data_IF_023585402437
#
_entry.id   IF_023585402437
#
_cell.length_a   1.000
_cell.length_b   1.000
_cell.length_c   1.000
_cell.angle_alpha   90.00
_cell.angle_beta   90.00
_cell.angle_gamma   90.00
#
_symmetry.space_group_name_H-M   'P 1'
#
loop_
_entity.id
_entity.type
_entity.pdbx_description
1 polymer ?
#
# COMPACT_ATOMS: atom_id res chain seq x y z
N UNK A 1 -4.13 16.68 10.47
CA UNK A 1 -5.20 15.46 11.02
C UNK A 1 -4.62 15.35 12.28
N UNK A 2 -5.60 15.03 13.54
CA UNK A 2 -5.34 14.68 14.58
C UNK A 2 -5.27 12.70 15.20
N UNK A 3 -5.40 12.52 13.77
CA UNK A 3 -5.90 11.00 13.31
C UNK A 3 -4.46 10.33 13.03
N UNK A 4 -3.76 10.78 12.84
CA UNK A 4 -1.94 9.80 12.32
C UNK A 4 -1.54 9.51 13.24
N UNK A 5 -1.37 9.42 14.46
CA UNK A 5 -0.88 9.48 15.88
C UNK A 5 -1.38 7.22 15.49
N UNK A 6 -2.88 7.13 15.01
CA UNK A 6 -3.20 5.94 15.25
C UNK A 6 -2.78 4.56 14.34
N UNK A 7 -1.91 5.47 13.50
CA UNK A 7 -1.55 4.88 11.88
C UNK A 7 0.26 4.67 11.83
N UNK A 8 0.33 5.22 12.55
CA UNK A 8 1.99 5.02 12.49
C UNK A 8 2.72 3.82 13.19
N UNK A 9 3.67 2.99 12.84
CA UNK A 9 4.65 1.92 13.58
C UNK A 9 3.25 0.59 13.65
N UNK A 10 2.48 0.54 13.12
CA UNK A 10 1.63 -0.85 12.59
C UNK A 10 1.97 -2.08 12.10
N UNK A 11 3.20 -2.37 11.82
CA UNK A 11 3.75 -2.97 11.15
C UNK A 11 3.88 -3.27 9.54
N UNK A 12 2.98 -2.62 9.20
CA UNK A 12 2.29 -2.54 7.81
C UNK A 12 3.34 -1.96 7.10
N UNK A 13 4.05 -0.91 7.44
CA UNK A 13 4.92 -0.31 6.62
C UNK A 13 5.75 -0.95 5.89
N UNK A 14 5.78 -0.52 4.25
CA UNK A 14 6.85 -1.16 3.79
C UNK A 14 7.75 -0.22 3.16
N UNK A 15 8.46 0.88 3.31
CA UNK A 15 9.55 1.26 2.81
C UNK A 15 10.80 0.92 2.86
N UNK A 16 10.72 0.59 4.62
CA UNK A 16 12.05 0.06 4.62
C UNK A 16 12.30 -1.62 3.93
N UNK A 17 11.66 -2.22 3.86
CA UNK A 17 11.78 -3.65 3.04
C UNK A 17 11.89 -3.20 1.13
N UNK A 18 11.48 -2.10 0.81
CA UNK A 18 11.75 -1.73 -0.59
C UNK A 18 12.76 -0.94 -0.69
N UNK A 19 13.14 -0.02 0.18
CA UNK A 19 14.71 0.15 0.09
C UNK A 19 15.74 -1.02 0.09
N UNK A 20 15.75 -2.26 1.04
CA UNK A 20 16.33 -3.07 0.69
C UNK A 20 16.63 -3.52 -0.18
N UNK A 21 15.33 -3.68 -1.26
CA UNK A 21 15.51 -4.88 -2.49
C UNK A 21 15.57 -3.53 -3.24
N UNK A 22 15.40 -2.52 -3.01
CA UNK A 22 16.36 -1.57 -4.41
C UNK A 22 17.68 -1.93 -4.33
N UNK A 23 18.35 -1.64 -2.98
CA UNK A 23 19.88 -1.81 -2.99
C UNK A 23 20.21 -3.15 -3.46
N UNK A 24 19.66 -3.99 -2.83
CA UNK A 24 20.13 -5.15 -3.48
C UNK A 24 20.18 -5.64 -5.07
N UNK A 25 18.87 -4.93 -5.87
CA UNK A 25 18.42 -4.69 -7.08
C UNK A 25 19.89 -3.48 -7.64
N UNK A 26 20.43 -2.85 -7.18
CA UNK A 26 21.13 -1.99 -7.74
C UNK A 26 22.65 -2.62 -8.02
N UNK A 27 22.79 -3.79 -7.07
CA UNK A 27 24.12 -4.73 -6.97
C UNK A 27 24.17 -5.56 -8.36
N UNK A 28 22.89 -5.94 -9.10
CA UNK A 28 22.72 -6.84 -9.87
C UNK A 28 22.99 -6.40 -11.18
N UNK A 29 23.59 -5.07 -11.71
CA UNK A 29 23.83 -4.68 -13.09
C UNK A 29 22.62 -3.81 -13.56
N UNK A 30 21.48 -3.80 -12.89
CA UNK A 30 20.40 -3.20 -13.46
C UNK A 30 20.00 -1.43 -12.67
N UNK A 31 19.60 -0.90 -13.36
CA UNK A 31 19.64 0.60 -13.43
C UNK A 31 18.46 0.81 -12.47
N UNK A 32 18.22 1.19 -11.64
CA UNK A 32 17.02 1.70 -10.85
C UNK A 32 16.41 3.11 -11.67
N UNK A 33 15.06 2.78 -12.07
CA UNK A 33 14.73 3.91 -12.89
C UNK A 33 14.00 4.78 -11.85
N UNK A 34 13.53 6.07 -11.94
CA UNK A 34 13.35 6.86 -11.44
C UNK A 34 11.93 6.73 -11.53
N UNK A 35 10.87 7.33 -10.78
CA UNK A 35 9.34 7.10 -10.36
C UNK A 35 8.87 7.48 -11.56
N UNK A 36 8.04 6.38 -12.09
CA UNK A 36 6.88 6.80 -13.54
C UNK A 36 5.85 7.40 -13.06
N UNK A 37 4.88 8.21 -14.07
CA UNK A 37 4.11 8.71 -13.75
C UNK A 37 2.93 7.99 -12.71
N UNK A 38 2.55 6.52 -12.88
CA UNK A 38 1.91 5.87 -12.36
C UNK A 38 1.87 6.23 -10.66
N UNK A 39 3.17 6.08 -10.26
CA UNK A 39 3.63 6.49 -8.87
C UNK A 39 3.24 7.26 -8.42
N UNK A 40 3.93 8.72 -9.26
CA UNK A 40 3.62 10.23 -8.70
C UNK A 40 2.84 10.86 -9.08
N UNK A 41 1.69 10.56 -9.90
CA UNK A 41 0.28 10.84 -9.90
C UNK A 41 -0.32 10.08 -8.91
N UNK A 42 -0.33 9.12 -8.42
CA UNK A 42 -1.03 8.36 -7.08
C UNK A 42 -0.86 9.03 -5.62
N UNK A 43 1.01 9.18 -5.71
CA UNK A 43 1.29 10.20 -4.71
C UNK A 43 0.80 11.99 -4.56
N UNK A 44 0.89 12.11 -5.33
CA UNK A 44 0.17 13.88 -5.66
C UNK A 44 -1.15 13.34 -4.81
N UNK A 45 -2.14 12.57 -5.35
CA UNK A 45 -3.81 12.60 -5.55
C UNK A 45 -3.90 12.15 -3.83
N UNK A 46 -3.14 10.95 -2.98
CA UNK A 46 -2.99 10.78 -1.37
C UNK A 46 -2.84 12.18 -0.59
N UNK A 47 -1.97 13.54 -1.13
CA UNK A 47 -1.23 14.16 -0.87
C UNK A 47 -2.73 15.21 -0.37
N UNK A 48 -3.11 15.32 -1.82
CA UNK A 48 -4.49 16.00 -1.66
C UNK A 48 -5.42 15.58 -0.75
N UNK A 49 -5.92 14.25 -0.94
CA UNK A 49 -6.97 13.52 0.04
C UNK A 49 -6.33 13.68 1.14
N UNK A 50 -4.96 13.26 2.04
CA UNK A 50 -4.16 13.78 3.46
C UNK A 50 -4.98 14.90 3.71
N UNK A 51 -5.05 16.29 3.03
CA UNK A 51 -5.35 17.52 3.32
C UNK A 51 -6.74 17.92 3.30
N UNK A 52 -7.99 17.29 2.41
CA UNK A 52 -8.95 17.99 2.01
C UNK A 52 -10.04 16.26 2.91
N UNK A 53 -9.67 15.69 3.69
CA UNK A 53 -10.38 14.25 3.73
C UNK A 53 -9.93 13.26 4.31
N UNK A 54 -9.69 13.08 5.31
CA UNK A 54 -9.57 11.73 5.98
C UNK A 54 -10.44 10.61 5.76
N UNK A 55 -11.37 10.19 5.76
CA UNK A 55 -12.60 8.81 4.93
C UNK A 55 -11.95 8.80 3.95
N UNK A 56 -11.96 9.84 2.84
CA UNK A 56 -11.14 9.39 1.70
C UNK A 56 -9.70 9.04 1.57
N UNK A 57 -8.89 9.72 2.26
CA UNK A 57 -7.47 9.20 2.35
C UNK A 57 -7.47 7.61 3.32
N UNK A 58 -8.25 7.21 4.14
CA UNK A 58 -8.49 6.33 4.85
C UNK A 58 -8.54 5.02 3.70
N UNK A 59 -9.72 5.11 3.03
CA UNK A 59 -9.70 4.34 1.99
C UNK A 59 -9.27 4.09 1.23
N UNK A 60 -8.03 4.83 0.61
CA UNK A 60 -6.67 4.24 0.06
C UNK A 60 -5.66 3.76 0.84
N UNK A 61 -5.61 4.05 2.00
CA UNK A 61 -4.89 3.44 2.98
C UNK A 61 -4.81 2.59 3.90
N UNK A 62 -6.41 1.76 3.46
CA UNK A 62 -6.83 0.18 4.01
C UNK A 62 -6.45 -0.32 2.57
N UNK A 63 -6.97 -0.19 1.19
CA UNK A 63 -7.09 -0.67 0.21
C UNK A 63 -5.16 -0.82 -0.48
N UNK A 64 -4.53 -0.40 0.01
CA UNK A 64 -3.12 -0.36 -0.58
C UNK A 64 -2.52 -1.56 0.37
N UNK A 65 -2.71 -1.53 1.97
CA UNK A 65 -1.65 -2.62 2.74
C UNK A 65 -2.91 -3.58 2.13
N UNK A 66 -4.30 -3.97 2.49
CA UNK A 66 -5.19 -5.31 2.15
C UNK A 66 -4.83 -5.65 1.05
N UNK A 67 -4.50 -4.65 -0.55
CA UNK A 67 -4.42 -5.50 -1.64
C UNK A 67 -2.65 -6.04 -1.67
N UNK A 68 -1.71 -5.86 -1.19
CA UNK A 68 -0.44 -6.13 -0.95
C UNK A 68 -0.25 -7.61 0.41
N UNK A 69 -0.83 -7.36 0.71
CA UNK A 69 -1.23 -8.70 1.84
C UNK A 69 -1.79 -9.54 1.26
N UNK A 70 -2.86 -9.25 0.59
CA UNK A 70 -3.68 -10.01 -0.10
C UNK A 70 -2.98 -10.93 -1.29
N UNK A 71 -3.70 -10.06 -2.64
CA UNK A 71 -3.21 -10.08 -3.96
C UNK A 71 -1.81 -9.78 -4.30
N UNK A 72 -1.20 -8.94 -3.66
CA UNK A 72 0.35 -8.77 -3.80
C UNK A 72 1.21 -9.84 -3.41
N UNK A 73 0.81 -10.73 -2.62
CA UNK A 73 1.85 -11.53 -1.75
C UNK A 73 1.93 -12.85 -3.66
N UNK A 74 0.75 -12.77 -4.17
CA UNK A 74 0.41 -14.19 -5.63
C UNK A 74 1.04 -13.17 -6.67
N UNK A 75 0.99 -11.72 -7.24
CA UNK A 75 2.23 -11.05 -8.10
C UNK A 75 3.51 -11.97 -7.42
N UNK A 76 4.15 -11.42 -6.42
CA UNK A 76 5.11 -11.61 -5.86
C UNK A 76 6.28 -13.12 -5.64
N UNK A 77 4.98 -13.97 -5.65
CA UNK A 77 5.88 -15.31 -5.73
C UNK A 77 5.80 -15.46 -7.19
N UNK A 78 4.96 -15.03 -8.00
CA UNK A 78 4.88 -15.26 -9.69
C UNK A 78 6.47 -14.64 -10.56
N UNK A 79 7.17 -13.33 -9.85
CA UNK A 79 7.75 -12.31 -10.41
C UNK A 79 9.20 -12.71 -9.88
N UNK A 80 9.08 -13.24 -8.51
CA UNK A 80 10.15 -13.89 -8.00
C UNK A 80 10.69 -15.63 -8.31
N UNK A 81 10.04 -16.17 -8.44
CA UNK A 81 10.41 -17.43 -9.28
C UNK A 81 10.41 -17.64 -11.07
N UNK A 82 10.17 -16.19 -11.53
CA UNK A 82 10.16 -16.16 -13.08
C UNK A 82 11.57 -14.89 -13.18
N UNK A 83 11.81 -13.97 -12.03
CA UNK A 83 13.30 -12.93 -12.88
C UNK A 83 13.95 -13.68 -11.40
N UNK A 84 13.57 -13.89 -10.12
CA UNK A 84 14.75 -13.43 -9.15
C UNK A 84 15.27 -14.77 -8.35
N UNK A 85 15.11 -15.85 -9.45
CA UNK A 85 15.67 -17.30 -8.70
C UNK A 85 14.58 -17.71 -7.65
N UNK A 86 13.33 -17.69 -7.31
CA UNK A 86 12.44 -17.88 -6.11
C UNK A 86 12.86 -16.72 -4.83
N UNK A 87 13.95 -15.74 -5.60
CA UNK A 87 14.58 -15.03 -4.17
C UNK A 87 12.93 -14.60 -3.14
N UNK A 88 13.04 -14.28 -2.24
CA UNK A 88 12.27 -13.59 -1.02
C UNK A 88 12.70 -12.09 -0.74
N UNK A 89 12.01 -11.57 -0.99
CA UNK A 89 11.98 -9.62 -1.64
C UNK A 89 11.65 -9.35 -0.06
N UNK A 90 12.28 -8.65 0.74
CA UNK A 90 12.20 -7.96 2.30
C UNK A 90 10.51 -7.04 2.10
N UNK A 91 10.23 -6.75 0.81
CA UNK A 91 9.10 -5.70 0.53
C UNK A 91 8.05 -6.81 1.31
N UNK A 92 8.00 -8.19 1.05
CA UNK A 92 6.69 -8.93 1.78
C UNK A 92 7.21 -9.98 2.38
N UNK A 93 8.20 -9.47 3.40
CA UNK A 93 8.17 -10.10 4.71
C UNK A 93 7.97 -9.13 5.64
N UNK A 94 7.20 -9.57 7.16
CA UNK A 94 6.66 -9.13 8.16
C UNK A 94 7.65 -8.97 9.59
N UNK A 95 7.75 -8.20 10.18
CA UNK A 95 8.00 -8.82 12.02
C UNK A 95 7.28 -9.02 12.45
N UNK A 96 6.50 -10.70 12.03
CA UNK A 96 5.39 -11.18 12.72
C UNK A 96 4.41 -11.70 12.32
N UNK A 97 3.18 -11.56 12.37
CA UNK A 97 1.65 -11.71 12.05
C UNK A 97 0.78 -10.43 11.55
N UNK A 98 1.32 -10.73 9.92
CA UNK A 98 0.68 -9.58 8.95
C UNK A 98 -0.81 -9.27 9.38
N UNK A 99 -1.17 -10.45 9.57
CA UNK A 99 -2.90 -10.86 9.47
C UNK A 99 -3.70 -9.91 10.83
N UNK A 100 -2.97 -10.16 11.78
CA UNK A 100 -2.87 -9.77 13.50
C UNK A 100 -2.73 -8.28 12.77
N UNK A 101 -1.76 -7.92 12.12
CA UNK A 101 -1.49 -6.33 11.99
C UNK A 101 -2.66 -6.06 11.18
N UNK A 102 -3.07 -6.01 10.25
CA UNK A 102 -4.17 -6.04 9.47
C UNK A 102 -5.44 -5.74 10.58
N UNK A 103 -5.89 -6.63 11.26
CA UNK A 103 -7.01 -6.60 12.01
C UNK A 103 -6.97 -5.66 12.66
N UNK A 104 -5.72 -5.43 13.31
CA UNK A 104 -5.58 -4.14 14.21
C UNK A 104 -5.76 -3.31 13.67
N UNK A 105 -5.38 -2.92 12.51
CA UNK A 105 -5.57 -1.28 11.30
C UNK A 105 -6.95 -1.45 11.60
N UNK A 106 -7.80 -2.49 10.93
CA UNK A 106 -9.11 -2.33 10.88
C UNK A 106 -10.10 -2.49 12.07
N UNK A 107 -9.70 -2.56 13.21
CA UNK A 107 -10.35 -2.46 14.50
C UNK A 107 -10.39 -0.83 14.75
N UNK A 108 -8.89 0.00 14.40
CA UNK A 108 -8.72 0.86 14.62
C UNK A 108 -9.53 2.33 13.24
N UNK A 109 -10.07 1.82 12.43
CA UNK A 109 -10.27 1.93 11.27
C UNK A 109 -11.82 1.81 11.41
N UNK A 110 -12.70 0.77 12.37
CA UNK A 110 -13.97 1.05 12.72
C UNK A 110 -14.17 1.94 13.51
N UNK A 111 -13.40 1.86 14.36
CA UNK A 111 -13.76 3.20 15.52
C UNK A 111 -13.51 4.28 15.04
N UNK A 112 -12.94 5.01 14.55
CA UNK A 112 -12.97 6.38 13.49
C UNK A 112 -13.94 6.13 12.71
N UNK A 113 -14.51 5.43 12.08
CA UNK A 113 -15.58 5.41 11.65
C UNK A 113 -17.72 5.14 12.24
N UNK A 114 -17.17 4.99 13.87
CA UNK A 114 -18.51 5.12 14.41
C UNK A 114 -18.66 6.61 14.29
N UNK A 115 -17.77 7.29 14.40
CA UNK A 115 -19.04 9.01 14.32
C UNK A 115 -18.38 9.26 12.92
N UNK A 116 -18.74 8.41 11.77
CA UNK A 116 -18.61 9.65 10.52
C UNK A 116 -19.71 9.40 10.25
N UNK A 117 -20.36 10.11 9.56
CA UNK A 117 -21.61 10.57 9.15
C UNK A 117 -22.32 9.09 8.02
N UNK A 118 -23.22 9.14 7.82
CA UNK A 118 -24.08 8.04 6.72
C UNK A 118 -22.96 8.49 5.34
N UNK A 119 -22.89 10.19 4.76
CA UNK A 119 -22.46 10.25 3.68
C UNK A 119 -20.92 10.58 3.79
N UNK A 120 -19.93 10.58 4.87
CA UNK A 120 -18.50 10.12 4.94
C UNK A 120 -18.14 8.82 4.68
N UNK A 121 -19.16 7.86 5.29
CA UNK A 121 -19.04 6.42 5.03
C UNK A 121 -19.31 6.07 3.19
N UNK A 122 -20.44 6.75 2.83
CA UNK A 122 -20.37 6.69 1.94
C UNK A 122 -19.53 6.81 0.59
N UNK A 123 -18.84 7.89 1.14
CA UNK A 123 -17.57 8.90 0.69
C UNK A 123 -16.23 7.79 0.09
N UNK A 124 -16.28 7.38 1.53
CA UNK A 124 -15.23 6.30 1.71
C UNK A 124 -15.27 5.10 0.86
N UNK A 125 -16.56 4.42 0.81
CA UNK A 125 -16.44 3.36 -0.32
C UNK A 125 -16.18 3.70 -1.30
N UNK A 126 -16.49 5.19 -1.96
CA UNK A 126 -16.61 5.45 -3.55
C UNK A 126 -14.79 5.60 -3.87
N UNK A 127 -14.35 6.01 -2.94
CA UNK A 127 -12.85 6.11 -3.14
C UNK A 127 -12.08 4.37 -3.27
N UNK A 128 -12.39 3.92 -3.00
CA UNK A 128 -12.14 1.86 -2.75
C UNK A 128 -11.59 1.69 -4.25
N UNK A 129 -13.15 2.06 -5.28
CA UNK A 129 -12.95 1.94 -6.83
C UNK A 129 -11.64 2.42 -7.22
N UNK A 130 -11.15 3.88 -6.85
CA UNK A 130 -10.27 4.94 -7.22
C UNK A 130 -8.76 4.12 -6.79
N UNK A 131 -8.83 3.67 -5.83
CA UNK A 131 -7.75 3.07 -5.38
C UNK A 131 -6.91 1.54 -5.87
N UNK A 132 -7.95 0.71 -6.63
CA UNK A 132 -8.21 -0.16 -7.38
C UNK A 132 -7.38 0.36 -8.69
N UNK A 133 -8.20 1.36 -9.13
CA UNK A 133 -7.49 2.10 -10.50
C UNK A 133 -6.01 2.47 -10.73
N UNK A 134 -5.87 3.07 -9.17
CA UNK A 134 -4.16 3.61 -9.47
C UNK A 134 -3.54 2.61 -9.11
N UNK A 135 -3.70 1.54 -8.32
CA UNK A 135 -2.77 0.32 -7.74
C UNK A 135 -2.71 -1.02 -9.14
N UNK A 136 -4.06 -0.73 -10.33
CA UNK A 136 -3.82 -1.13 -11.15
C UNK A 136 -2.38 -0.97 -12.37
N UNK A 137 -2.97 0.63 -12.12
CA UNK A 137 -1.44 1.33 -13.00
C UNK A 137 -0.42 0.64 -12.88
N UNK A 138 0.03 0.74 -11.19
CA UNK A 138 1.18 0.71 -11.48
C UNK A 138 1.65 -0.86 -11.40
N UNK A 139 0.69 -1.85 -10.61
CA UNK A 139 1.11 -3.22 -11.38
C UNK A 139 1.26 -3.25 -12.63
N UNK A 140 0.84 -2.53 -13.91
CA UNK A 140 0.93 -3.09 -15.21
C UNK A 140 2.34 -2.71 -15.26
N UNK A 141 3.02 -1.84 -14.50
CA UNK A 141 4.45 -2.01 -14.32
C UNK A 141 5.39 -3.23 -14.79
N UNK A 142 4.67 -3.90 -13.94
CA UNK A 142 5.54 -5.45 -14.20
C UNK A 142 5.91 -6.11 -15.32
N UNK A 143 4.92 -5.22 -16.24
CA UNK A 143 4.25 -6.36 -17.30
C UNK A 143 4.83 -5.80 -18.68
N UNK A 144 4.80 -4.52 -18.40
CA UNK A 144 5.49 -3.73 -19.93
C UNK A 144 7.10 -3.77 -19.74
#
# INVERSE_FOLDING_TARGET
FATDVYFRKTGLERSPGLCKDLEWISQQDLVIPEPSNPGVTYVTYLEELADKSAPHFLSHFYNIYFSHIAGGQVIARQVSEMLLEGRELEFYKWDGDVQESLKVVCGKLNMLGEHWSREDRNKCLKEAAKSYKFLGQIIRLIIL
#
